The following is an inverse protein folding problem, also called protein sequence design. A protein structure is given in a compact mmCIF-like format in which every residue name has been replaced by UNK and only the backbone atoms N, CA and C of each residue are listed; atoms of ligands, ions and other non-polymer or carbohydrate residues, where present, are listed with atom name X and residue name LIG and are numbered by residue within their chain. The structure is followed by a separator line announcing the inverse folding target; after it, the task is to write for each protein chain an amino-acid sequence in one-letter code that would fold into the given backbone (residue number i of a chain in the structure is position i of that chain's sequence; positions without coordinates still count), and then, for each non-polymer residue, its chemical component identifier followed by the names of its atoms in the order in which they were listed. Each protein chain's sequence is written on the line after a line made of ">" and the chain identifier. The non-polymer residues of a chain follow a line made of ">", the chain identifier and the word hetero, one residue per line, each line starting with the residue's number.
data_IF_071439815038
#
_entry.id   IF_071439815038
#
_cell.length_a   1.000
_cell.length_b   1.000
_cell.length_c   1.000
_cell.angle_alpha   90.00
_cell.angle_beta   90.00
_cell.angle_gamma   90.00
#
_symmetry.space_group_name_H-M   'P 1'
#
loop_
_entity.id
_entity.type
_entity.pdbx_description
1 polymer ?
#
# COMPACT_ATOMS: atom_id res chain seq x y z
N UNK A 1 10.26 16.20 25.11
CA UNK A 1 9.91 16.45 23.83
C UNK A 1 10.96 16.97 23.03
N UNK A 2 12.08 17.23 23.03
CA UNK A 2 13.49 17.52 22.13
C UNK A 2 13.53 15.55 21.29
N UNK A 3 13.72 14.80 22.36
CA UNK A 3 13.83 13.39 21.63
C UNK A 3 12.35 13.22 20.29
N UNK A 4 11.55 13.34 21.28
CA UNK A 4 9.64 12.87 20.42
C UNK A 4 9.89 13.83 19.02
N UNK A 5 10.31 14.83 18.99
CA UNK A 5 10.74 15.79 18.18
C UNK A 5 11.54 15.31 16.76
N UNK A 6 12.70 14.96 17.37
CA UNK A 6 14.04 14.27 16.89
C UNK A 6 13.54 12.58 16.40
N UNK A 7 12.57 11.79 16.75
CA UNK A 7 12.22 10.90 16.14
C UNK A 7 11.09 11.08 15.08
N UNK A 8 10.07 12.30 15.33
CA UNK A 8 9.36 12.37 14.23
C UNK A 8 10.03 12.88 13.30
N UNK A 9 10.86 13.41 13.06
CA UNK A 9 11.93 14.09 12.07
C UNK A 9 12.49 12.58 11.36
N UNK A 10 13.20 11.66 12.19
CA UNK A 10 13.65 10.67 11.33
C UNK A 10 12.35 9.79 10.40
N UNK A 11 11.06 9.67 11.43
CA UNK A 11 10.08 9.23 10.71
C UNK A 11 9.79 9.77 9.35
N UNK A 12 10.03 11.09 9.14
CA UNK A 12 9.37 12.05 8.41
C UNK A 12 10.90 11.54 6.87
N UNK A 13 11.94 10.86 7.04
CA UNK A 13 12.96 10.54 6.64
C UNK A 13 13.15 9.26 6.33
N UNK A 14 11.95 8.42 6.40
CA UNK A 14 11.61 6.95 6.65
C UNK A 14 12.87 6.07 7.17
N UNK A 15 13.49 6.68 8.47
CA UNK A 15 14.75 6.27 8.88
C UNK A 15 13.99 5.62 10.26
N UNK A 16 12.96 4.61 10.10
CA UNK A 16 12.23 3.78 11.37
C UNK A 16 13.00 3.36 12.51
N UNK A 17 13.97 2.66 11.88
CA UNK A 17 14.85 1.87 13.35
C UNK A 17 15.65 3.17 14.20
N UNK A 18 16.07 4.72 13.69
CA UNK A 18 16.49 5.46 14.66
C UNK A 18 15.43 6.18 14.97
N UNK A 19 14.28 6.48 14.22
CA UNK A 19 13.02 7.09 15.38
C UNK A 19 12.70 6.63 16.25
N UNK A 20 12.48 4.89 16.71
CA UNK A 20 11.64 4.37 17.88
C UNK A 20 12.81 4.55 19.10
N UNK A 21 14.33 4.69 18.51
CA UNK A 21 15.55 5.33 19.99
C UNK A 21 15.19 6.12 21.02
N UNK A 22 14.34 7.17 19.61
CA UNK A 22 14.37 8.79 20.29
C UNK A 22 13.29 8.52 21.08
N UNK A 23 12.13 8.00 20.12
CA UNK A 23 10.38 7.88 20.70
C UNK A 23 10.71 7.11 22.04
N UNK A 24 11.18 6.05 21.91
CA UNK A 24 11.24 4.97 23.32
C UNK A 24 11.83 6.20 24.40
N UNK A 25 13.16 6.75 24.33
CA UNK A 25 13.67 7.87 25.09
C UNK A 25 12.96 9.02 25.72
N UNK A 26 11.79 9.13 24.97
CA UNK A 26 10.79 9.91 25.38
C UNK A 26 9.55 9.95 25.80
N UNK A 27 9.04 8.54 26.04
CA UNK A 27 8.04 8.23 26.51
C UNK A 27 8.92 7.84 27.94
N UNK A 28 9.86 7.08 28.07
CA UNK A 28 10.50 7.07 29.17
C UNK A 28 10.71 8.44 30.77
N UNK A 29 10.61 9.34 29.66
CA UNK A 29 10.24 10.90 29.96
C UNK A 29 8.96 11.60 30.39
N UNK A 30 8.08 10.71 29.73
CA UNK A 30 6.73 11.34 29.53
C UNK A 30 6.30 12.42 30.86
N UNK A 31 6.42 11.61 31.97
CA UNK A 31 6.16 12.00 33.70
C UNK A 31 6.84 13.18 34.03
N UNK A 32 7.62 13.91 33.22
CA UNK A 32 8.04 15.07 33.42
C UNK A 32 8.05 16.18 31.95
N UNK A 33 7.04 15.81 31.25
CA UNK A 33 6.42 16.80 30.79
C UNK A 33 4.75 17.12 31.17
N UNK A 34 4.67 18.46 30.70
CA UNK A 34 3.21 19.13 30.54
C UNK A 34 2.18 17.87 30.50
N UNK A 35 0.83 17.45 30.52
CA UNK A 35 -0.45 16.63 30.06
C UNK A 35 -0.37 16.46 28.45
N UNK A 36 -0.64 18.07 27.92
CA UNK A 36 -0.80 17.51 26.17
C UNK A 36 0.47 16.93 25.86
N UNK A 37 1.76 17.37 26.17
CA UNK A 37 3.10 16.65 25.77
C UNK A 37 3.21 15.12 26.16
N UNK A 38 2.59 15.12 27.12
CA UNK A 38 2.42 13.46 27.58
C UNK A 38 1.40 12.75 26.71
N UNK A 39 0.18 13.18 25.88
CA UNK A 39 -0.44 12.80 25.31
C UNK A 39 0.27 12.67 23.78
N UNK A 40 0.90 13.64 23.56
CA UNK A 40 1.56 13.21 22.17
C UNK A 40 2.74 12.09 21.92
N UNK A 41 3.48 12.36 23.42
CA UNK A 41 4.73 10.77 23.09
C UNK A 41 4.19 9.85 23.51
N UNK A 42 2.79 9.55 24.14
CA UNK A 42 2.32 8.57 24.35
C UNK A 42 1.50 8.01 23.19
N UNK A 43 1.01 8.41 21.97
CA UNK A 43 0.41 8.43 21.05
C UNK A 43 1.81 7.82 20.13
N UNK A 44 2.72 8.57 20.00
CA UNK A 44 3.55 8.17 19.43
C UNK A 44 4.51 6.49 19.84
N UNK A 45 4.53 6.38 20.94
CA UNK A 45 5.09 4.98 21.74
C UNK A 45 3.78 4.34 20.95
N UNK A 46 2.57 4.20 20.86
CA UNK A 46 1.78 3.49 20.46
C UNK A 46 1.79 2.88 19.18
N UNK A 47 1.97 4.00 18.56
CA UNK A 47 2.11 3.84 16.89
C UNK A 47 2.98 3.19 16.51
N UNK A 48 4.51 3.29 16.95
CA UNK A 48 5.69 3.66 16.82
C UNK A 48 6.35 2.45 17.19
N UNK A 49 6.19 2.30 18.27
CA UNK A 49 7.11 1.36 19.39
C UNK A 49 6.60 0.10 19.71
N UNK A 50 5.42 0.18 19.76
CA UNK A 50 4.17 -1.08 20.20
C UNK A 50 3.23 -1.47 19.58
N UNK A 51 3.00 -0.47 18.12
CA UNK A 51 2.18 -0.94 17.20
C UNK A 51 0.65 -1.24 17.44
N UNK A 52 0.18 -0.46 18.82
CA UNK A 52 -1.04 -0.66 19.28
C UNK A 52 -1.68 0.49 18.65
N UNK A 53 -2.61 0.34 17.50
CA UNK A 53 -2.93 2.02 16.98
C UNK A 53 -4.33 1.64 17.31
N UNK A 54 -5.06 1.14 18.55
CA UNK A 54 -6.41 1.27 19.00
C UNK A 54 -5.61 2.12 20.17
N UNK A 55 -4.83 2.02 20.94
CA UNK A 55 -4.16 2.52 21.84
C UNK A 55 -3.96 4.26 21.55
N UNK A 56 -3.04 4.36 20.08
CA UNK A 56 -3.01 5.41 19.68
C UNK A 56 -4.04 6.41 19.50
N UNK A 57 -4.86 5.70 18.94
CA UNK A 57 -6.53 6.35 18.40
C UNK A 57 -6.88 6.84 19.74
N UNK A 58 -7.19 6.24 20.86
CA UNK A 58 -7.72 6.39 21.96
C UNK A 58 -7.16 7.38 22.98
N UNK A 59 -5.80 7.59 22.55
CA UNK A 59 -4.87 8.44 23.27
C UNK A 59 -4.92 10.07 22.44
N UNK A 60 -5.36 9.46 21.02
CA UNK A 60 -5.58 11.04 20.03
C UNK A 60 -6.65 12.00 20.45
N UNK A 61 -8.19 10.70 20.29
CA UNK A 61 -9.25 11.02 20.97
C UNK A 61 -9.40 11.91 22.21
N UNK A 62 -8.43 11.56 22.98
CA UNK A 62 -8.57 11.98 24.28
C UNK A 62 -8.06 13.14 24.33
N UNK A 63 -6.47 14.08 23.57
CA UNK A 63 -5.66 15.03 23.28
C UNK A 63 -7.20 15.63 22.29
N UNK A 64 -7.70 15.32 21.44
CA UNK A 64 -8.79 16.36 20.71
C UNK A 64 -9.71 16.52 21.62
N UNK A 65 -10.47 15.82 22.66
CA UNK A 65 -11.27 16.19 23.58
C UNK A 65 -10.86 17.80 24.62
N UNK A 66 -9.82 17.14 24.85
CA UNK A 66 -8.84 18.44 25.84
C UNK A 66 -8.27 19.32 24.97
N UNK A 67 -8.03 19.38 23.96
CA UNK A 67 -7.67 20.05 23.55
C UNK A 67 -8.26 20.63 22.29
N UNK A 68 -9.10 21.21 22.23
CA UNK A 68 -10.43 21.33 20.46
C UNK A 68 -9.49 22.25 19.62
N UNK A 69 -8.95 22.95 20.07
CA UNK A 69 -7.95 24.11 18.91
C UNK A 69 -6.37 23.33 18.33
N UNK A 70 -6.35 21.94 19.17
CA UNK A 70 -4.89 21.54 18.39
C UNK A 70 -5.46 20.81 17.31
N UNK A 71 -4.52 21.00 16.21
CA UNK A 71 -4.67 20.10 15.05
C UNK A 71 -3.92 18.63 15.10
N UNK A 72 -2.93 18.77 16.00
CA UNK A 72 -2.10 17.58 15.98
C UNK A 72 -2.93 16.15 16.09
N UNK A 73 -3.91 15.93 16.82
CA UNK A 73 -4.86 15.24 17.24
C UNK A 73 -5.53 14.61 15.83
N UNK A 74 -5.99 15.37 15.66
CA UNK A 74 -7.32 15.38 14.02
C UNK A 74 -6.24 14.83 13.25
N UNK A 75 -4.64 15.61 12.57
CA UNK A 75 -4.24 15.43 11.67
C UNK A 75 -3.35 13.94 11.86
N UNK A 76 -3.38 13.09 13.09
CA UNK A 76 -2.40 11.82 13.21
C UNK A 76 -3.67 10.71 13.41
N UNK A 77 -5.15 11.57 14.07
CA UNK A 77 -6.40 10.74 13.84
C UNK A 77 -6.65 9.99 12.22
N UNK A 78 -6.15 11.23 11.13
CA UNK A 78 -6.89 10.99 9.89
C UNK A 78 -5.98 9.89 9.48
N UNK A 79 -4.32 9.90 9.66
CA UNK A 79 -3.40 8.57 9.12
C UNK A 79 -3.54 7.38 9.48
N UNK A 80 -4.47 7.39 11.31
CA UNK A 80 -4.18 5.75 11.68
C UNK A 80 -5.74 5.45 11.20
N UNK A 81 -6.52 6.04 10.78
CA UNK A 81 -7.49 5.79 9.88
C UNK A 81 -7.85 5.15 8.45
N UNK A 82 -6.18 6.07 7.76
CA UNK A 82 -6.30 5.65 6.69
C UNK A 82 -5.74 4.25 7.14
N UNK A 83 -4.52 4.12 7.67
CA UNK A 83 -4.29 2.41 7.96
C UNK A 83 -4.80 1.53 8.33
N UNK A 84 -6.31 1.70 9.20
CA UNK A 84 -7.29 1.09 9.28
C UNK A 84 -8.48 1.07 8.00
N UNK A 85 -8.12 1.51 6.53
CA UNK A 85 -9.14 1.69 5.74
C UNK A 85 -10.66 2.35 6.39
N UNK A 86 -10.21 3.16 6.70
CA UNK A 86 -11.40 4.05 7.63
C UNK A 86 -11.03 5.41 7.10
N UNK A 87 -11.70 5.68 5.55
CA UNK A 87 -11.59 6.50 4.69
C UNK A 87 -12.45 7.86 5.29
N UNK A 88 -13.45 7.60 5.17
CA UNK A 88 -14.37 8.58 5.52
C UNK A 88 -14.17 9.60 7.18
N UNK A 89 -14.07 8.62 8.11
CA UNK A 89 -13.47 8.92 9.80
C UNK A 89 -11.92 9.84 9.30
N UNK A 90 -11.55 9.14 8.60
CA UNK A 90 -9.84 9.88 7.77
C UNK A 90 -10.19 11.37 7.58
N UNK A 91 -10.77 11.61 6.36
CA UNK A 91 -11.38 12.81 5.66
C UNK A 91 -11.95 13.75 7.02
N UNK A 92 -12.74 13.20 7.41
CA UNK A 92 -13.60 14.34 8.40
C UNK A 92 -12.64 14.51 9.51
N UNK A 93 -11.24 13.65 9.88
CA UNK A 93 -10.66 14.13 10.92
C UNK A 93 -9.57 15.25 10.42
N UNK A 94 -9.20 15.34 8.77
CA UNK A 94 -7.88 15.44 7.90
C UNK A 94 -8.93 17.05 8.03
N UNK A 95 -9.96 16.84 7.36
CA UNK A 95 -10.57 18.22 7.13
C UNK A 95 -10.86 19.49 8.45
N UNK A 96 -11.00 18.33 9.57
CA UNK A 96 -10.71 19.19 11.19
C UNK A 96 -9.70 19.65 11.11
N UNK A 97 -8.21 19.22 11.04
CA UNK A 97 -7.00 19.62 11.09
C UNK A 97 -6.80 20.76 9.83
N UNK A 98 -7.00 20.77 8.85
CA UNK A 98 -7.21 21.98 8.13
C UNK A 98 -7.84 23.01 8.50
N UNK A 99 -9.11 22.79 8.79
CA UNK A 99 -9.87 24.48 9.39
C UNK A 99 -8.71 24.97 10.27
N UNK A 100 -8.31 23.92 11.54
CA UNK A 100 -7.26 24.51 12.85
C UNK A 100 -6.62 25.19 12.15
N UNK A 101 -5.45 24.84 11.20
CA UNK A 101 -4.60 25.29 10.55
C UNK A 101 -4.68 24.88 8.87
N UNK A 102 -4.85 26.15 8.50
CA UNK A 102 -5.52 25.98 6.80
C UNK A 102 -3.81 26.10 6.23
N UNK A 103 -2.64 26.57 6.47
CA UNK A 103 -1.63 26.12 5.86
C UNK A 103 -0.78 24.83 5.95
N UNK A 104 -0.91 24.07 6.89
CA UNK A 104 -0.48 22.51 7.46
C UNK A 104 -0.73 21.35 5.73
N UNK A 105 0.74 21.58 5.22
CA UNK A 105 0.86 20.86 4.19
C UNK A 105 0.47 19.07 4.30
N UNK A 106 0.64 19.10 5.32
CA UNK A 106 0.86 17.21 5.62
C UNK A 106 -0.90 16.57 5.89
N UNK A 107 -1.59 17.94 6.52
CA UNK A 107 -3.11 18.18 6.71
C UNK A 107 -3.73 17.28 5.54
N UNK A 108 -3.54 18.86 4.17
CA UNK A 108 -3.91 19.10 3.16
C UNK A 108 -3.64 17.54 2.68
N UNK A 109 -2.86 16.99 2.37
CA UNK A 109 -2.05 15.87 1.75
C UNK A 109 -3.04 14.88 2.31
N UNK A 110 -3.47 14.70 3.61
CA UNK A 110 -4.78 13.59 4.33
C UNK A 110 -5.58 13.51 3.74
N UNK A 111 -6.33 14.86 3.69
CA UNK A 111 -7.55 15.29 2.83
C UNK A 111 -7.28 14.63 1.45
N UNK A 112 -6.06 15.34 0.38
CA UNK A 112 -6.19 14.47 -0.71
C UNK A 112 -6.20 12.99 -0.89
N UNK A 113 -5.53 12.32 0.55
CA UNK A 113 -5.60 10.62 0.36
C UNK A 113 -7.12 10.33 0.41
N UNK A 114 -7.63 10.81 1.30
CA UNK A 114 -8.65 10.37 1.84
C UNK A 114 -9.98 10.45 0.58
N UNK A 115 -10.14 11.87 0.05
CA UNK A 115 -10.75 11.55 -1.37
C UNK A 115 -10.25 11.07 -2.29
N UNK A 116 -8.90 10.59 -2.55
CA UNK A 116 -8.69 9.42 -3.91
C UNK A 116 -9.01 8.53 -3.12
N UNK A 117 -8.82 7.79 -1.75
CA UNK A 117 -9.25 6.65 -1.51
C UNK A 117 -10.95 6.50 -1.47
N UNK A 118 -11.43 7.49 -1.62
CA UNK A 118 -13.12 7.39 -1.63
C UNK A 118 -13.93 7.66 -2.81
N UNK A 119 -12.62 7.64 -4.13
CA UNK A 119 -12.83 7.84 -5.60
C UNK A 119 -13.62 9.30 -5.97
N UNK A 120 -13.20 10.22 -5.42
CA UNK A 120 -13.10 11.52 -5.45
C UNK A 120 -12.57 11.94 -5.62
N UNK A 121 -12.28 11.70 -7.18
CA UNK A 121 -11.17 12.57 -8.15
C UNK A 121 -10.82 13.58 -8.04
N UNK A 122 -12.29 14.54 -8.56
CA UNK A 122 -12.14 16.09 -8.81
C UNK A 122 -12.10 16.72 -7.59
N UNK A 123 -12.04 16.44 -6.68
CA UNK A 123 -12.24 16.95 -5.22
C UNK A 123 -10.80 16.54 -4.62
N UNK A 124 -10.18 15.86 -4.77
CA UNK A 124 -8.53 15.30 -4.69
C UNK A 124 -7.56 16.22 -5.59
N UNK A 125 -8.06 15.88 -7.13
CA UNK A 125 -7.25 17.60 -7.65
C UNK A 125 -7.49 18.64 -7.14
N UNK A 126 -8.74 19.36 -6.86
CA UNK A 126 -9.04 20.88 -6.08
C UNK A 126 -8.04 20.91 -4.93
N UNK A 127 -8.33 19.78 -3.95
CA UNK A 127 -7.49 20.07 -2.98
C UNK A 127 -5.61 19.75 -2.92
N UNK A 128 -5.30 19.00 -4.08
CA UNK A 128 -4.18 19.01 -4.79
C UNK A 128 -3.29 20.61 -4.54
N UNK A 129 -4.39 21.28 -5.78
CA UNK A 129 -4.17 22.53 -6.32
C UNK A 129 -4.13 23.49 -4.96
N UNK A 130 -4.55 23.03 -3.66
CA UNK A 130 -4.60 24.13 -2.30
C UNK A 130 -2.86 24.09 -1.71
N UNK A 131 -2.75 22.41 -1.54
CA UNK A 131 -1.37 22.44 -1.68
C UNK A 131 -0.19 22.99 -2.46
N UNK A 132 -0.40 23.01 -3.77
CA UNK A 132 0.66 23.74 -4.98
C UNK A 132 0.88 25.14 -4.65
N UNK A 133 -0.54 25.86 -4.27
CA UNK A 133 -0.63 27.21 -3.85
C UNK A 133 0.26 27.30 -2.50
N UNK A 134 0.52 26.50 -1.26
CA UNK A 134 1.32 26.97 -0.85
C UNK A 134 2.64 26.65 -1.06
N UNK A 135 2.75 25.43 -1.44
CA UNK A 135 4.34 25.25 -1.45
C UNK A 135 4.46 24.69 -3.11
N UNK A 136 4.57 25.05 -4.20
CA UNK A 136 4.60 24.91 -5.81
C UNK A 136 5.86 23.70 -5.65
N UNK A 137 6.95 23.76 -5.42
CA UNK A 137 7.50 22.31 -5.14
C UNK A 137 7.35 21.51 -4.15
N UNK A 138 6.27 20.90 -4.03
CA UNK A 138 5.64 20.18 -3.01
C UNK A 138 5.53 18.74 -3.45
N UNK A 139 6.03 17.84 -3.42
CA UNK A 139 6.05 16.11 -4.15
C UNK A 139 5.00 16.02 -4.11
N UNK A 140 4.37 16.05 -3.01
CA UNK A 140 3.18 15.25 -2.61
C UNK A 140 1.81 15.71 -3.58
N UNK A 141 2.13 17.03 -3.41
CA UNK A 141 1.06 17.69 -4.60
C UNK A 141 1.64 17.32 -6.35
N UNK A 142 2.58 17.31 -6.65
CA UNK A 142 3.11 17.03 -8.15
C UNK A 142 2.45 15.32 -7.57
N UNK A 143 2.91 14.44 -7.24
CA UNK A 143 2.63 13.16 -7.22
C UNK A 143 0.79 12.92 -7.13
N UNK A 144 0.11 13.07 -6.60
CA UNK A 144 -1.36 13.15 -6.26
C UNK A 144 -1.84 13.72 -7.89
N UNK A 145 -1.26 15.22 -8.71
CA UNK A 145 -1.48 15.17 -9.67
C UNK A 145 -1.49 14.04 -10.57
N UNK A 146 -0.05 13.61 -10.72
CA UNK A 146 0.25 12.17 -11.27
C UNK A 146 -0.83 11.46 -11.82
N UNK A 147 -1.21 11.09 -10.18
CA UNK A 147 -2.53 9.96 -10.35
C UNK A 147 -3.70 10.11 -10.47
N UNK A 148 -4.30 11.68 -10.44
CA UNK A 148 -5.30 11.98 -11.06
C UNK A 148 -5.21 12.08 -12.77
N UNK A 149 -4.01 12.72 -13.05
CA UNK A 149 -3.93 12.03 -14.89
C UNK A 149 -4.06 11.19 -15.16
N UNK A 150 -3.13 10.09 -14.65
CA UNK A 150 -3.45 8.44 -15.09
C UNK A 150 -4.70 7.95 -14.59
N UNK A 151 -5.75 8.20 -13.63
CA UNK A 151 -7.08 8.34 -13.62
C UNK A 151 -7.70 8.60 -14.76
N UNK A 152 -8.03 9.94 -15.31
CA UNK A 152 -8.71 10.41 -16.38
C UNK A 152 -7.54 10.04 -17.27
N UNK A 153 -6.38 9.36 -17.48
CA UNK A 153 -5.62 8.53 -18.74
C UNK A 153 -5.52 10.37 -19.62
N UNK A 154 -4.94 11.36 -18.97
CA UNK A 154 -4.27 12.96 -19.16
C UNK A 154 -3.10 12.06 -19.20
N UNK A 155 -2.03 11.65 -20.80
CA UNK A 155 -0.90 11.51 -20.85
C UNK A 155 -0.17 13.17 -20.58
N UNK A 156 -0.82 14.05 -21.18
CA UNK A 156 -0.17 15.44 -21.12
C UNK A 156 -0.01 15.69 -19.42
N UNK A 157 -0.91 15.49 -18.88
CA UNK A 157 -0.95 15.67 -17.30
C UNK A 157 0.07 14.78 -16.77
N UNK A 158 0.09 13.51 -16.56
CA UNK A 158 1.50 13.20 -16.50
C UNK A 158 2.82 12.81 -16.96
N UNK A 159 2.94 13.57 -18.09
CA UNK A 159 4.22 14.21 -18.58
C UNK A 159 4.69 15.55 -18.63
N UNK A 160 3.55 16.65 -17.93
CA UNK A 160 4.02 17.66 -16.73
C UNK A 160 4.67 17.57 -15.21
N UNK A 161 4.22 16.48 -14.62
CA UNK A 161 4.47 16.29 -13.44
C UNK A 161 5.81 15.18 -13.65
N UNK A 162 6.01 14.29 -14.64
CA UNK A 162 7.35 13.47 -14.62
C UNK A 162 8.51 14.77 -15.24
N UNK A 163 8.26 15.77 -15.95
CA UNK A 163 9.37 16.61 -16.48
C UNK A 163 9.30 17.32 -15.25
N UNK A 164 8.60 18.14 -14.22
CA UNK A 164 9.26 18.84 -13.49
C UNK A 164 10.03 18.10 -12.22
N UNK A 165 10.33 16.68 -12.34
CA UNK A 165 10.84 16.18 -11.05
C UNK A 165 11.91 15.80 -12.03
N UNK A 166 12.67 16.38 -13.31
CA UNK A 166 13.94 15.93 -13.79
C UNK A 166 15.11 16.59 -13.18
N UNK A 167 16.24 15.89 -12.71
CA UNK A 167 17.03 16.58 -12.58
C UNK A 167 16.96 17.20 -11.10
N UNK A 168 15.86 16.69 -10.38
CA UNK A 168 15.95 17.24 -9.10
C UNK A 168 15.93 15.73 -8.13
N UNK A 169 15.96 16.07 -6.56
CA UNK A 169 15.85 14.88 -5.79
C UNK A 169 14.79 14.17 -5.83
N UNK A 170 13.71 14.15 -6.16
CA UNK A 170 12.41 13.85 -6.60
C UNK A 170 12.56 12.81 -7.93
N UNK A 171 13.18 12.88 -8.73
CA UNK A 171 13.67 12.17 -10.19
C UNK A 171 13.10 10.81 -9.92
N UNK A 172 13.99 10.15 -8.63
CA UNK A 172 13.64 8.80 -8.28
C UNK A 172 12.48 8.70 -7.89
N UNK A 173 11.45 9.55 -7.42
CA UNK A 173 10.28 9.15 -6.72
C UNK A 173 9.42 9.19 -8.24
N UNK A 174 9.97 10.24 -9.39
CA UNK A 174 8.98 10.05 -10.90
C UNK A 174 9.28 9.16 -11.48
N UNK A 175 10.47 8.24 -11.30
CA UNK A 175 10.98 7.09 -11.81
C UNK A 175 9.93 6.07 -11.45
N UNK A 176 9.57 5.76 -10.57
CA UNK A 176 9.10 4.96 -9.50
C UNK A 176 7.60 4.74 -10.22
N UNK A 177 7.12 6.14 -10.03
CA UNK A 177 5.82 6.57 -10.16
C UNK A 177 5.34 5.95 -12.24
N UNK A 178 6.40 6.12 -12.95
CA UNK A 178 6.17 5.83 -14.10
C UNK A 178 6.29 3.99 -14.55
N UNK A 179 7.77 3.64 -13.30
CA UNK A 179 7.74 2.11 -13.73
C UNK A 179 6.38 1.41 -13.02
N UNK A 180 5.41 1.87 -12.17
CA UNK A 180 4.71 1.14 -11.32
C UNK A 180 3.08 1.48 -12.49
N UNK A 181 3.42 2.39 -13.38
CA UNK A 181 2.67 2.59 -14.55
C UNK A 181 2.70 1.77 -15.56
N UNK A 182 4.08 1.60 -15.76
CA UNK A 182 4.48 0.48 -16.79
C UNK A 182 4.57 -1.32 -15.92
N UNK A 183 4.57 -1.26 -14.94
CA UNK A 183 3.76 -3.00 -14.48
C UNK A 183 2.32 -2.85 -14.32
N UNK A 184 1.26 -1.96 -14.20
CA UNK A 184 -0.12 -1.83 -14.42
C UNK A 184 -0.50 -2.68 -16.38
N UNK A 185 0.43 -1.69 -16.58
CA UNK A 185 -0.29 -2.29 -18.03
C UNK A 185 1.04 -3.48 -18.66
N UNK A 186 1.68 -4.33 -17.82
CA UNK A 186 2.21 -5.04 -17.87
C UNK A 186 3.64 -5.29 -18.71
N UNK A 187 4.14 -4.39 -18.61
CA UNK A 187 5.73 -3.87 -19.02
C UNK A 187 6.42 -4.19 -18.03
N UNK A 188 6.74 -5.37 -17.49
CA UNK A 188 6.96 -5.94 -16.70
C UNK A 188 9.07 -5.80 -16.55
N UNK A 189 9.17 -5.59 -17.74
CA UNK A 189 10.87 -5.46 -17.83
C UNK A 189 10.93 -3.93 -17.85
N UNK A 190 10.37 -2.84 -18.49
CA UNK A 190 10.34 -1.58 -18.21
C UNK A 190 10.06 -1.20 -17.08
N UNK A 191 9.11 -1.73 -16.29
CA UNK A 191 8.84 -1.09 -14.65
C UNK A 191 10.38 -2.13 -14.05
N UNK A 192 10.53 -3.16 -14.30
CA UNK A 192 12.05 -3.30 -13.52
C UNK A 192 13.06 -2.76 -13.77
N UNK A 193 13.49 -2.18 -15.10
CA UNK A 193 14.72 -1.50 -15.62
C UNK A 193 14.33 0.27 -14.45
N UNK A 194 13.32 0.41 -14.54
CA UNK A 194 13.51 1.92 -13.94
C UNK A 194 13.58 1.91 -12.77
N UNK A 195 12.73 0.96 -11.88
CA UNK A 195 12.62 0.66 -10.70
C UNK A 195 14.13 -0.14 -9.88
N UNK A 196 15.19 -0.31 -11.15
CA UNK A 196 16.49 -0.70 -10.43
C UNK A 196 17.24 0.68 -10.38
N UNK A 197 17.18 1.14 -11.07
CA UNK A 197 18.10 2.99 -11.81
C UNK A 197 17.43 3.90 -10.35
N UNK A 198 15.79 4.03 -10.32
CA UNK A 198 15.78 4.54 -8.97
C UNK A 198 15.97 3.95 -7.92
N UNK A 199 16.18 2.28 -7.71
CA UNK A 199 16.59 2.32 -6.15
C UNK A 199 18.04 2.51 -6.06
N UNK A 200 19.11 2.75 -7.04
CA UNK A 200 20.47 3.16 -6.97
C UNK A 200 20.60 4.65 -6.78
N UNK A 201 19.54 5.49 -7.06
CA UNK A 201 19.68 6.83 -6.61
C UNK A 201 18.86 6.73 -5.40
N UNK A 202 17.79 6.15 -4.86
CA UNK A 202 17.42 6.89 -3.68
C UNK A 202 18.79 6.05 -2.56
N UNK A 203 19.64 5.12 -2.88
CA UNK A 203 20.41 4.06 -1.95
C UNK A 203 22.20 5.68 -1.87
N UNK A 204 22.05 6.20 -3.20
CA UNK A 204 22.68 7.57 -2.63
C UNK A 204 22.47 8.60 -2.17
N UNK A 205 20.60 8.55 -1.99
CA UNK A 205 20.28 9.74 -1.58
C UNK A 205 20.17 9.03 0.35
N UNK A 206 20.93 7.94 0.54
CA UNK A 206 20.95 7.83 1.47
C UNK A 206 19.75 7.22 2.28
N UNK A 207 18.35 6.92 1.09
CA UNK A 207 17.16 6.06 1.43
C UNK A 207 16.98 5.06 1.07
N UNK A 208 17.67 4.13 2.09
CA UNK A 208 18.09 2.87 1.94
C UNK A 208 16.35 1.66 2.74
N UNK A 209 15.62 2.49 3.35
CA UNK A 209 14.01 2.00 3.62
C UNK A 209 13.53 2.01 2.42
N UNK A 210 13.61 3.34 1.71
CA UNK A 210 12.60 3.39 0.09
C UNK A 210 13.24 2.30 -0.94
N UNK A 211 14.55 2.53 -0.67
CA UNK A 211 15.19 1.39 -1.70
C UNK A 211 14.76 -0.12 -1.90
N UNK A 212 14.71 -0.79 -0.10
CA UNK A 212 13.77 -1.47 0.29
C UNK A 212 12.69 -1.59 -0.59
N UNK A 213 11.71 -0.87 -0.12
CA UNK A 213 10.50 -1.09 -0.25
C UNK A 213 10.27 -1.21 -1.81
N UNK A 214 11.01 -0.23 -2.50
CA UNK A 214 10.54 -0.52 -3.77
C UNK A 214 11.16 -1.72 -4.70
N UNK A 215 12.37 -2.38 -3.64
CA UNK A 215 12.89 -3.81 -4.62
C UNK A 215 11.64 -4.65 -4.06
N UNK A 216 10.95 -4.85 -2.75
CA UNK A 216 9.42 -5.39 -2.65
C UNK A 216 8.49 -5.47 -3.47
N UNK A 217 8.24 -3.93 -3.64
CA UNK A 217 7.35 -3.48 -5.06
C UNK A 217 7.46 -4.46 -6.04
N UNK A 218 8.53 -4.37 -6.23
CA UNK A 218 9.26 -5.13 -7.84
C UNK A 218 8.64 -6.55 -7.56
N UNK A 219 9.09 -7.11 -6.16
CA UNK A 219 9.26 -8.44 -6.11
C UNK A 219 7.55 -8.98 -6.12
N UNK A 220 6.50 -8.08 -5.80
CA UNK A 220 5.00 -8.46 -5.10
C UNK A 220 4.70 -8.35 -6.60
N UNK A 221 5.27 -7.05 -7.83
CA UNK A 221 4.70 -7.23 -9.35
C UNK A 221 5.38 -8.70 -9.83
N UNK A 222 6.47 -8.86 -9.84
CA UNK A 222 6.99 -10.35 -10.24
C UNK A 222 5.83 -11.84 -9.62
N UNK A 223 5.84 -11.26 -8.42
CA UNK A 223 4.99 -12.82 -7.63
C UNK A 223 3.37 -13.02 -8.37
N UNK A 224 2.72 -12.08 -8.69
CA UNK A 224 1.72 -11.46 -9.00
C UNK A 224 0.94 -11.70 -10.80
N UNK A 225 2.55 -12.37 -11.52
CA UNK A 225 2.41 -12.51 -12.81
C UNK A 225 3.05 -14.01 -12.98
N UNK A 226 3.37 -14.28 -11.95
CA UNK A 226 4.61 -16.07 -11.65
C UNK A 226 5.73 -15.80 -11.72
N UNK A 227 6.20 -14.80 -11.93
CA UNK A 227 7.92 -14.86 -11.67
C UNK A 227 8.38 -15.25 -10.32
N UNK A 228 8.21 -15.99 -10.03
CA UNK A 228 8.66 -16.74 -8.60
C UNK A 228 10.40 -16.07 -8.31
N UNK A 229 10.64 -16.91 -9.27
CA UNK A 229 12.21 -16.93 -8.80
C UNK A 229 12.56 -15.50 -8.84
N UNK A 230 12.31 -14.18 -9.79
CA UNK A 230 12.99 -12.87 -9.91
C UNK A 230 12.58 -12.58 -8.48
N UNK A 231 11.04 -12.90 -8.28
CA UNK A 231 10.32 -12.06 -7.16
C UNK A 231 10.99 -12.73 -5.49
N UNK A 232 11.89 -13.88 -5.42
CA UNK A 232 12.46 -14.45 -4.25
C UNK A 232 13.97 -13.64 -4.33
N UNK A 233 14.75 -13.22 -5.39
CA UNK A 233 16.04 -12.40 -5.55
C UNK A 233 15.64 -11.01 -5.08
N UNK A 234 14.84 -10.29 -5.91
CA UNK A 234 14.60 -9.07 -5.21
C UNK A 234 14.24 -8.67 -4.05
N UNK A 235 13.67 -9.75 -2.94
CA UNK A 235 13.13 -9.97 -1.78
C UNK A 235 14.14 -10.50 -0.94
N UNK A 236 15.35 -11.13 -1.49
CA UNK A 236 16.63 -11.08 -0.97
C UNK A 236 17.78 -9.96 -1.05
N UNK A 237 17.65 -9.10 -2.06
CA UNK A 237 18.77 -8.02 -2.38
C UNK A 237 17.54 -6.37 -1.22
N UNK A 238 16.47 -6.43 -1.37
CA UNK A 238 15.67 -5.97 -0.35
C UNK A 238 15.41 -6.05 1.16
N UNK A 239 16.20 -7.02 1.71
CA UNK A 239 16.14 -7.66 2.67
C UNK A 239 17.68 -7.36 3.28
N UNK A 240 18.98 -7.18 2.41
CA UNK A 240 19.93 -7.03 2.68
C UNK A 240 20.17 -5.60 3.04
N UNK A 241 19.10 -4.39 2.80
CA UNK A 241 19.21 -3.18 2.54
C UNK A 241 18.71 -2.54 4.01
N UNK A 242 17.39 -3.09 4.45
CA UNK A 242 17.37 -3.26 5.92
C UNK A 242 15.90 -4.21 6.23
N UNK A 243 16.23 -4.29 7.62
CA UNK A 243 15.40 -5.16 8.69
C UNK A 243 14.31 -5.24 9.21
N UNK A 244 13.48 -3.99 8.63
CA UNK A 244 12.78 -3.05 9.77
C UNK A 244 11.49 -4.25 9.96
N UNK A 245 10.55 -3.64 10.45
CA UNK A 245 8.95 -4.96 10.70
C UNK A 245 8.17 -4.82 9.38
N UNK A 246 8.54 -3.66 8.39
CA UNK A 246 7.70 -4.10 7.53
C UNK A 246 8.14 -4.52 6.28
N UNK A 247 9.72 -4.55 6.25
CA UNK A 247 10.41 -5.05 4.98
C UNK A 247 10.69 -6.60 5.15
N UNK A 248 10.77 -7.05 6.81
CA UNK A 248 10.46 -8.26 6.64
C UNK A 248 8.81 -9.44 6.81
N UNK A 249 8.19 -8.42 7.06
CA UNK A 249 6.63 -8.32 6.13
C UNK A 249 6.32 -8.86 4.77
N UNK A 250 7.03 -7.97 4.05
CA UNK A 250 6.78 -7.85 2.82
C UNK A 250 7.60 -9.14 2.19
N UNK A 251 8.99 -9.32 2.76
CA UNK A 251 9.44 -10.64 2.64
C UNK A 251 8.94 -11.71 2.76
N UNK A 252 8.59 -12.56 4.06
CA UNK A 252 7.18 -13.22 4.38
C UNK A 252 5.94 -12.95 3.31
N UNK A 253 5.73 -11.93 2.95
CA UNK A 253 4.34 -12.25 2.02
C UNK A 253 4.91 -12.70 0.65
N UNK A 254 5.96 -12.28 -0.08
CA UNK A 254 7.00 -13.16 -0.95
C UNK A 254 7.11 -14.37 -1.05
N UNK A 255 7.66 -15.02 -0.25
CA UNK A 255 8.21 -16.18 -0.17
C UNK A 255 6.72 -16.81 0.48
N UNK A 256 5.98 -16.91 1.28
CA UNK A 256 4.23 -17.47 0.99
C UNK A 256 3.55 -17.46 -0.36
N UNK A 257 3.64 -16.28 -0.99
CA UNK A 257 2.67 -16.81 -2.20
C UNK A 257 3.74 -17.26 -3.11
N UNK A 258 5.69 -17.31 -2.99
CA UNK A 258 5.91 -18.36 -3.86
C UNK A 258 5.90 -19.56 -3.66
N UNK A 259 5.48 -20.29 -2.73
CA UNK A 259 5.73 -21.57 -1.70
C UNK A 259 7.00 -21.67 -1.33
N UNK A 260 7.24 -21.14 -0.90
CA UNK A 260 8.27 -21.05 0.06
C UNK A 260 8.17 -20.65 1.19
N UNK A 261 6.88 -21.91 1.94
CA UNK A 261 6.36 -22.05 3.55
C UNK A 261 7.17 -22.12 4.73
N UNK A 262 8.70 -22.63 4.60
CA UNK A 262 9.36 -22.61 5.53
C UNK A 262 9.93 -20.73 5.98
N UNK A 263 10.46 -20.89 4.81
CA UNK A 263 11.26 -19.23 4.79
C UNK A 263 10.10 -18.18 5.95
N UNK A 264 8.91 -18.29 4.98
CA UNK A 264 7.39 -17.73 5.03
C UNK A 264 7.33 -17.58 6.73
N UNK A 265 7.32 -18.69 7.18
CA UNK A 265 6.94 -19.18 8.41
C UNK A 265 7.57 -18.99 9.34
N UNK A 266 9.17 -18.78 9.29
CA UNK A 266 9.94 -18.76 9.91
C UNK A 266 10.56 -17.08 10.36
N UNK A 267 9.76 -16.72 9.36
CA UNK A 267 9.75 -14.94 9.30
C UNK A 267 8.77 -14.23 10.05
N UNK A 268 7.28 -14.75 9.55
CA UNK A 268 6.37 -14.72 10.49
C UNK A 268 6.15 -15.18 11.66
N UNK A 269 6.96 -16.03 12.27
CA UNK A 269 6.97 -16.71 13.93
C UNK A 269 7.79 -15.49 14.64
N UNK A 270 9.12 -14.80 13.75
CA UNK A 270 9.70 -13.67 14.06
C UNK A 270 9.55 -12.49 14.11
N UNK A 271 8.51 -12.27 13.22
CA UNK A 271 7.68 -10.70 13.57
C UNK A 271 6.43 -11.12 14.35
N UNK A 272 5.42 -11.93 14.78
CA UNK A 272 5.17 -12.32 15.93
C UNK A 272 5.52 -12.28 17.51
N UNK A 273 6.86 -12.49 17.48
CA UNK A 273 8.09 -12.90 18.66
C UNK A 273 8.44 -11.10 18.81
N UNK A 274 9.08 -10.21 17.78
CA UNK A 274 9.23 -9.50 17.88
C UNK A 274 8.92 -8.25 17.98
N UNK A 275 7.23 -8.08 17.14
CA UNK A 275 6.09 -7.36 17.60
C UNK A 275 4.53 -7.93 18.64
N UNK A 276 4.80 -8.31 19.03
CA UNK A 276 3.40 -9.09 19.73
C UNK A 276 2.16 -8.20 20.01
N UNK A 277 2.15 -6.93 19.69
CA UNK A 277 1.20 -6.37 20.23
C UNK A 277 1.11 -5.24 19.20
N UNK A 278 1.79 -5.49 17.76
CA UNK A 278 1.66 -4.77 17.05
C UNK A 278 0.53 -5.36 15.83
N UNK A 279 -0.84 -3.98 15.87
CA UNK A 279 -1.62 -4.22 15.27
C UNK A 279 -1.49 -4.40 13.29
N UNK A 280 -0.85 -3.87 12.85
CA UNK A 280 -0.76 -4.31 12.04
C UNK A 280 -0.10 -5.55 11.10
N UNK A 281 1.18 -5.94 12.39
CA UNK A 281 1.62 -7.42 12.04
C UNK A 281 0.26 -8.32 12.36
N UNK A 282 -0.29 -8.44 13.85
CA UNK A 282 -1.00 -9.84 14.06
C UNK A 282 -2.64 -9.68 13.40
N UNK A 283 -3.45 -8.11 13.33
CA UNK A 283 -4.49 -8.45 12.78
C UNK A 283 -4.49 -8.28 11.43
N UNK A 284 -3.80 -7.63 11.04
CA UNK A 284 -3.47 -7.53 9.20
C UNK A 284 -2.55 -8.38 8.06
N UNK A 285 -1.43 -7.84 8.86
CA UNK A 285 -0.47 -9.17 7.59
C UNK A 285 0.03 -10.39 7.90
N UNK A 286 -0.56 -10.77 9.40
CA UNK A 286 0.11 -12.50 9.81
C UNK A 286 -1.14 -13.27 9.66
N UNK A 287 -2.41 -12.83 9.39
CA UNK A 287 -3.12 -13.70 8.83
C UNK A 287 -3.40 -13.78 7.30
N UNK A 288 -2.87 -12.20 6.53
CA UNK A 288 -2.31 -12.44 5.09
C UNK A 288 -1.42 -14.14 4.86
N UNK A 289 -0.04 -13.66 5.25
CA UNK A 289 1.22 -14.61 5.36
C UNK A 289 0.37 -16.32 5.47
N UNK A 290 -0.11 -16.29 6.90
CA UNK A 290 -0.38 -17.68 6.99
C UNK A 290 -1.22 -18.10 5.99
N UNK A 291 -2.36 -17.12 5.43
CA UNK A 291 -3.20 -17.70 4.39
C UNK A 291 -2.78 -18.26 3.41
N UNK A 292 -1.57 -17.61 2.76
CA UNK A 292 -0.70 -17.65 1.70
C UNK A 292 0.06 -18.93 1.94
N UNK A 293 0.34 -18.84 3.35
CA UNK A 293 1.25 -20.74 3.55
C UNK A 293 -0.11 -21.49 3.33
N UNK A 294 -0.95 -21.96 4.33
CA UNK A 294 -2.04 -22.48 3.68
C UNK A 294 -2.90 -23.20 2.65
N UNK A 295 -2.85 -21.78 2.05
CA UNK A 295 -3.12 -22.19 0.50
C UNK A 295 -1.72 -22.82 -0.25
N UNK A 296 -0.30 -22.97 -0.11
CA UNK A 296 0.52 -23.59 -0.51
C UNK A 296 0.40 -25.28 -0.02
N UNK A 297 0.17 -25.26 1.41
CA UNK A 297 -0.48 -26.65 1.87
C UNK A 297 -1.66 -27.40 1.03
N UNK A 298 -2.11 -26.52 0.26
CA UNK A 298 -3.53 -27.15 -0.12
C UNK A 298 -4.41 -27.32 1.11
N UNK A 299 -4.30 -26.40 2.23
CA UNK A 299 -5.59 -26.44 2.93
C UNK A 299 -5.99 -24.86 2.67
N UNK A 300 -7.07 -24.90 1.44
CA UNK A 300 -8.13 -23.61 0.87
C UNK A 300 -8.86 -23.33 2.21
N UNK A 301 -10.04 -24.20 2.62
CA UNK A 301 -10.57 -23.51 3.74
C UNK A 301 -10.34 -22.74 5.09
N UNK A 302 -8.78 -23.13 5.29
CA UNK A 302 -8.53 -22.84 6.20
C UNK A 302 -7.95 -20.87 6.03
N UNK A 303 -7.31 -21.48 4.51
CA UNK A 303 -6.39 -19.70 4.11
C UNK A 303 -7.63 -18.96 3.69
N UNK A 304 -8.90 -19.33 3.10
CA UNK A 304 -10.28 -18.46 3.25
C UNK A 304 -11.04 -18.23 4.67
N UNK A 305 -10.62 -19.05 5.41
CA UNK A 305 -10.93 -18.38 6.89
C UNK A 305 -9.99 -16.91 7.38
N UNK A 306 -8.89 -17.08 6.96
CA UNK A 306 -7.92 -16.37 7.67
C UNK A 306 -8.45 -14.90 6.72
N UNK A 307 -8.44 -15.25 5.93
CA UNK A 307 -8.58 -13.79 4.74
C UNK A 307 -9.55 -13.27 5.08
N UNK A 308 -10.90 -13.63 5.53
CA UNK A 308 -12.38 -13.18 5.89
C UNK A 308 -12.27 -12.77 7.53
N UNK A 309 -11.56 -13.15 8.39
CA UNK A 309 -11.70 -12.25 9.10
C UNK A 309 -10.66 -11.09 9.20
N UNK A 310 -9.93 -10.65 8.11
CA UNK A 310 -9.55 -9.19 8.14
C UNK A 310 -10.42 -8.74 7.38
N UNK A 311 -11.68 -9.00 6.99
CA UNK A 311 -12.43 -8.07 6.41
C UNK A 311 -13.04 -6.34 6.54
N UNK A 312 -12.44 -6.10 7.52
CA UNK A 312 -12.04 -4.85 8.17
C UNK A 312 -11.35 -4.11 7.79
N UNK A 313 -10.19 -4.58 7.51
CA UNK A 313 -8.86 -3.85 6.98
C UNK A 313 -9.01 -3.85 5.20
N UNK A 314 -9.53 -4.37 4.76
CA UNK A 314 -10.55 -4.07 3.39
C UNK A 314 -10.07 -3.07 2.87
N UNK A 315 -9.02 -1.90 1.85
CA UNK A 315 -8.64 -0.71 2.16
C UNK A 315 -7.59 -0.42 2.82
N UNK A 316 -7.13 -1.00 3.60
CA UNK A 316 -6.06 -0.72 4.49
C UNK A 316 -5.10 0.03 3.73
N UNK A 317 -4.05 1.16 3.50
CA UNK A 317 -3.21 1.76 3.54
C UNK A 317 -2.13 0.84 3.58
N UNK A 318 -1.85 0.03 4.60
CA UNK A 318 -0.51 -1.30 4.57
C UNK A 318 -1.03 -2.01 3.09
N UNK A 319 -2.58 -2.91 3.11
CA UNK A 319 -2.56 -3.74 2.30
C UNK A 319 -3.33 -3.66 0.98
N UNK A 320 -4.04 -2.28 1.02
CA UNK A 320 -4.72 -1.88 -0.01
C UNK A 320 -5.87 -2.59 -0.58
N UNK A 321 -5.65 -3.19 -2.16
CA UNK A 321 -7.08 -4.05 -2.50
C UNK A 321 -6.36 -5.51 -2.65
N UNK A 322 -4.94 -5.92 -1.74
CA UNK A 322 -3.93 -7.33 -2.06
C UNK A 322 -5.62 -8.16 -0.75
N UNK A 323 -6.29 -7.67 -0.46
CA UNK A 323 -7.03 -8.53 0.28
C UNK A 323 -7.86 -9.53 -0.50
N UNK A 324 -8.44 -8.31 -1.13
CA UNK A 324 -9.46 -8.71 -2.01
C UNK A 324 -9.23 -9.25 -3.50
N UNK A 325 -7.63 -9.30 -3.80
CA UNK A 325 -7.33 -9.76 -4.52
C UNK A 325 -7.27 -11.80 -3.91
N UNK A 326 -6.27 -11.53 -3.61
CA UNK A 326 -6.17 -12.82 -2.44
C UNK A 326 -7.40 -13.80 -2.54
N UNK A 327 -8.78 -13.11 -1.57
CA UNK A 327 -9.64 -13.71 -1.43
C UNK A 327 -10.39 -14.03 -3.26
N UNK A 328 -10.34 -13.07 -3.75
CA UNK A 328 -10.92 -13.44 -5.12
C UNK A 328 -10.09 -14.76 -5.81
N UNK A 329 -8.97 -14.98 -5.82
CA UNK A 329 -7.83 -15.93 -6.05
C UNK A 329 -8.30 -17.45 -5.20
N UNK A 330 -8.71 -17.02 -3.83
CA UNK A 330 -8.89 -18.54 -3.33
C UNK A 330 -10.11 -18.75 -3.43
N UNK A 331 -11.24 -17.70 -3.87
CA UNK A 331 -12.80 -18.74 -4.27
C UNK A 331 -12.65 -19.20 -5.55
N UNK A 332 -11.71 -18.74 -6.23
CA UNK A 332 -11.37 -18.98 -7.78
C UNK A 332 -11.02 -21.29 -7.25
N UNK A 333 -9.90 -20.91 -6.81
CA UNK A 333 -9.53 -22.46 -6.42
C UNK A 333 -10.48 -23.10 -5.66
N UNK A 334 -11.14 -22.44 -4.93
CA UNK A 334 -12.78 -23.35 -4.24
C UNK A 334 -13.39 -23.33 -4.90
N UNK A 335 -13.88 -23.09 -6.63
CA UNK A 335 -15.10 -23.11 -7.27
C UNK A 335 -16.16 -22.11 -6.99
N UNK A 336 -15.94 -21.30 -6.27
CA UNK A 336 -16.64 -20.02 -5.68
C UNK A 336 -16.66 -18.93 -6.68
N UNK A 337 -17.33 -18.92 -7.59
CA UNK A 337 -17.41 -18.19 -8.93
C UNK A 337 -17.87 -16.66 -8.84
N UNK A 338 -19.17 -16.52 -7.58
CA UNK A 338 -19.74 -15.39 -7.58
C UNK A 338 -19.32 -14.55 -6.40
N UNK A 339 -18.52 -15.63 -5.62
CA UNK A 339 -18.03 -14.69 -4.75
C UNK A 339 -16.84 -14.26 -4.90
N UNK A 340 -15.82 -14.99 -5.83
CA UNK A 340 -15.08 -14.17 -6.65
C UNK A 340 -14.88 -13.20 -7.45
N UNK A 341 -16.03 -13.14 -8.32
CA UNK A 341 -16.61 -12.32 -9.07
C UNK A 341 -16.45 -10.77 -8.33
N UNK A 342 -17.56 -10.77 -7.10
CA UNK A 342 -17.56 -10.14 -5.70
C UNK A 342 -16.38 -8.99 -5.53
N UNK A 343 -15.11 -10.07 -5.52
CA UNK A 343 -14.11 -9.42 -4.35
C UNK A 343 -13.29 -8.50 -5.47
N UNK A 344 -12.98 -9.32 -6.93
CA UNK A 344 -12.53 -8.59 -8.14
C UNK A 344 -13.49 -7.39 -8.13
N UNK A 345 -14.41 -7.47 -8.32
CA UNK A 345 -15.32 -6.40 -8.84
C UNK A 345 -15.25 -5.21 -7.99
N UNK A 346 -14.98 -5.77 -6.52
CA UNK A 346 -14.23 -4.42 -5.47
C UNK A 346 -13.10 -3.63 -5.99
N UNK A 347 -11.96 -4.21 -6.46
CA UNK A 347 -10.56 -3.54 -7.16
C UNK A 347 -11.02 -2.65 -8.11
N UNK A 348 -11.93 -3.37 -9.30
CA UNK A 348 -12.67 -2.42 -10.42
C UNK A 348 -13.13 -0.98 -10.15
N UNK A 349 -14.06 -1.33 -8.91
CA UNK A 349 -14.72 -0.38 -8.78
C UNK A 349 -14.11 0.61 -7.61
N UNK A 350 -13.18 0.37 -7.25
CA UNK A 350 -12.03 1.50 -6.45
C UNK A 350 -10.49 1.52 -7.19
N UNK A 351 -10.68 2.31 -8.51
CA UNK A 351 -9.24 2.24 -9.27
C UNK A 351 -8.26 3.57 -8.75
N UNK A 352 -8.89 4.41 -7.53
CA UNK A 352 -8.06 5.10 -6.94
C UNK A 352 -7.43 4.94 -5.73
N UNK A 353 -7.83 3.40 -5.56
CA UNK A 353 -6.68 3.04 -4.24
C UNK A 353 -5.20 2.12 -5.13
N UNK A 354 -4.43 2.14 -4.43
CA UNK A 354 -3.55 1.87 -5.31
C UNK A 354 -3.12 2.03 -6.67
N UNK A 355 -3.40 3.18 -7.59
CA UNK A 355 -4.06 3.54 -8.84
C UNK A 355 -3.44 2.71 -10.00
N UNK A 356 -1.64 2.45 -9.88
CA UNK A 356 -1.00 1.52 -10.53
C UNK A 356 -1.01 0.34 -10.30
N UNK A 357 -1.66 -0.39 -9.46
CA UNK A 357 -1.50 -1.81 -8.74
C UNK A 357 -1.52 -3.10 -10.62
N UNK A 358 -0.90 -3.36 -10.64
CA UNK A 358 -1.17 -4.49 -11.72
C UNK A 358 -2.32 -5.44 -11.19
N UNK A 359 -2.67 -5.31 -9.87
CA UNK A 359 -4.17 -5.80 -9.45
C UNK A 359 -5.38 -5.60 -9.80
N UNK A 360 -5.68 -4.25 -10.23
CA UNK A 360 -6.81 -3.68 -11.29
C UNK A 360 -6.85 -4.47 -12.15
N UNK A 361 -5.85 -4.30 -13.22
CA UNK A 361 -5.78 -5.25 -14.69
C UNK A 361 -5.75 -6.54 -14.53
N UNK A 362 -5.23 -7.30 -13.53
CA UNK A 362 -5.69 -8.93 -13.21
C UNK A 362 -6.95 -9.47 -12.61
N UNK A 363 -7.22 -8.22 -11.83
CA UNK A 363 -8.89 -8.29 -11.65
C UNK A 363 -10.06 -8.61 -12.58
N UNK A 364 -9.92 -8.10 -13.97
CA UNK A 364 -10.69 -8.35 -14.94
C UNK A 364 -10.40 -9.88 -15.60
N UNK A 365 -8.93 -10.44 -15.21
CA UNK A 365 -8.91 -11.72 -15.68
C UNK A 365 -9.58 -12.51 -14.44
N UNK A 366 -9.54 -12.30 -13.53
CA UNK A 366 -9.91 -12.92 -12.19
C UNK A 366 -11.50 -12.58 -12.59
N UNK A 367 -12.35 -11.51 -13.10
CA UNK A 367 -13.75 -11.44 -13.20
C UNK A 367 -14.01 -13.24 -14.51
N UNK A 368 -13.17 -12.59 -15.32
CA UNK A 368 -12.95 -13.76 -16.73
C UNK A 368 -13.42 -15.11 -16.15
N UNK A 369 -12.29 -15.78 -15.29
CA UNK A 369 -12.44 -16.96 -14.59
C UNK A 369 -13.72 -17.20 -13.65
N UNK A 370 -14.15 -16.29 -12.97
CA UNK A 370 -15.21 -16.31 -12.31
C UNK A 370 -16.50 -16.98 -13.00
N UNK A 371 -16.47 -16.05 -14.54
CA UNK A 371 -17.36 -16.08 -15.20
C UNK A 371 -17.32 -17.32 -15.89
N UNK A 372 -16.66 -18.06 -16.27
CA UNK A 372 -16.44 -19.69 -16.61
C UNK A 372 -16.87 -20.46 -15.42
N UNK A 373 -16.62 -19.82 -14.27
CA UNK A 373 -17.16 -21.14 -12.99
C UNK A 373 -18.39 -21.16 -13.01
N UNK A 374 -18.96 -19.75 -13.11
CA UNK A 374 -20.77 -19.67 -13.23
C UNK A 374 -21.25 -20.21 -14.44
N UNK A 375 -20.92 -20.58 -15.74
CA UNK A 375 -21.48 -20.53 -16.76
C UNK A 375 -21.54 -19.78 -17.57
N UNK A 376 -21.24 -18.39 -16.97
CA UNK A 376 -21.18 -17.32 -17.80
C UNK A 376 -20.33 -16.99 -19.36
N UNK A 377 -20.46 -18.01 -20.51
CA UNK A 377 -19.59 -17.76 -21.28
C UNK A 377 -19.10 -15.99 -22.01
N UNK A 378 -20.65 -15.42 -21.95
CA UNK A 378 -20.22 -13.92 -22.55
C UNK A 378 -19.62 -13.01 -21.48
N UNK A 379 -20.17 -12.98 -20.05
CA UNK A 379 -19.32 -12.32 -19.34
C UNK A 379 -17.99 -12.69 -18.91
N UNK A 380 -17.60 -13.93 -19.68
CA UNK A 380 -15.68 -14.53 -19.66
C UNK A 380 -15.01 -13.95 -20.94
N UNK A 381 -15.74 -14.05 -21.77
CA UNK A 381 -15.09 -13.62 -23.34
C UNK A 381 -15.27 -12.24 -23.05
N UNK A 382 -16.05 -11.45 -22.57
CA UNK A 382 -15.70 -9.74 -22.14
C UNK A 382 -15.07 -9.31 -21.43
N UNK A 383 -14.60 -10.19 -19.84
CA UNK A 383 -13.89 -9.97 -19.18
C UNK A 383 -12.39 -9.90 -19.70
N UNK A 384 -12.32 -11.39 -20.24
CA UNK A 384 -11.02 -11.34 -21.04
C UNK A 384 -10.27 -10.67 -21.71
N UNK A 385 -11.28 -9.95 -23.18
CA UNK A 385 -11.37 -9.03 -24.18
C UNK A 385 -11.11 -7.77 -23.10
N UNK A 386 -10.77 -7.24 -22.03
CA UNK A 386 -11.07 -6.52 -21.29
C UNK A 386 -9.53 -6.16 -20.62
N UNK A 387 -9.36 -7.50 -19.73
CA UNK A 387 -7.86 -7.63 -19.60
C UNK A 387 -6.64 -7.73 -20.51
N UNK A 388 -7.40 -8.20 -22.27
CA UNK A 388 -6.14 -8.21 -22.97
C UNK A 388 -6.18 -7.04 -24.02
N UNK A 389 -6.93 -5.84 -24.20
CA UNK A 389 -7.08 -4.38 -24.34
C UNK A 389 -6.26 -3.34 -23.40
N UNK A 390 -5.97 -3.57 -21.87
CA UNK A 390 -4.98 -3.17 -20.96
C UNK A 390 -4.02 -3.79 -21.04
N UNK A 391 -3.65 -5.02 -21.57
CA UNK A 391 -2.38 -5.67 -21.37
C UNK A 391 -2.12 -5.97 -22.81
N UNK A 392 -2.63 -4.96 -24.15
CA UNK A 392 -2.24 -5.01 -25.46
C UNK A 392 -0.57 -5.11 -26.17
N UNK A 393 0.14 -4.02 -25.19
CA UNK A 393 1.80 -3.96 -25.36
C UNK A 393 2.29 -4.28 -24.09
N UNK A 394 1.59 -5.79 -23.42
CA UNK A 394 2.50 -6.04 -22.11
C UNK A 394 3.81 -7.02 -22.54
N UNK A 395 4.38 -7.54 -21.96
CA UNK A 395 5.50 -8.53 -22.05
C UNK A 395 5.11 -10.22 -22.61
N UNK A 396 5.35 -10.29 -23.86
CA UNK A 396 4.47 -11.45 -24.67
C UNK A 396 4.86 -12.47 -23.47
N UNK A 397 5.97 -12.63 -23.03
CA UNK A 397 6.77 -14.07 -22.16
C UNK A 397 5.39 -14.12 -20.75
N UNK A 398 5.12 -13.57 -19.88
CA UNK A 398 4.31 -13.46 -18.80
C UNK A 398 3.76 -14.62 -18.48
N UNK A 399 4.14 -15.36 -17.54
CA UNK A 399 3.19 -16.77 -17.43
C UNK A 399 1.98 -16.59 -17.24
N UNK A 400 1.22 -15.17 -16.22
CA UNK A 400 -0.03 -15.18 -16.33
C UNK A 400 -1.07 -14.92 -17.86
N UNK A 401 -0.12 -14.06 -18.55
CA UNK A 401 -0.67 -13.54 -19.93
C UNK A 401 -0.83 -15.02 -20.85
N UNK A 402 0.40 -15.68 -21.07
CA UNK A 402 -0.09 -16.50 -21.91
C UNK A 402 -0.94 -17.95 -21.36
N UNK A 403 -1.27 -17.97 -20.24
CA UNK A 403 -2.06 -19.08 -19.30
C UNK A 403 -3.56 -18.19 -19.71
N UNK A 404 -3.62 -16.67 -19.71
CA UNK A 404 -5.02 -16.18 -19.76
C UNK A 404 -5.17 -16.68 -21.21
N UNK A 405 -4.11 -16.34 -22.69
CA UNK A 405 -4.27 -16.65 -23.97
C UNK A 405 -5.10 -17.99 -24.08
N UNK A 406 -4.20 -18.72 -23.45
CA UNK A 406 -4.89 -20.56 -23.68
C UNK A 406 -6.20 -20.99 -23.01
N UNK A 407 -6.66 -19.85 -22.07
CA UNK A 407 -8.14 -19.81 -20.96
C UNK A 407 -9.39 -19.28 -21.89
N UNK A 408 -8.72 -18.21 -23.14
CA UNK A 408 -9.35 -17.61 -23.71
C UNK A 408 -9.88 -18.22 -25.33
N UNK A 409 -9.44 -19.27 -25.76
CA UNK A 409 -9.02 -19.78 -26.81
C UNK A 409 -9.79 -21.39 -26.53
N UNK A 410 -10.20 -21.59 -25.25
CA UNK A 410 -10.53 -22.67 -24.73
C UNK A 410 -12.40 -22.42 -24.36
N UNK A 411 -12.51 -20.96 -24.52
CA UNK A 411 -14.12 -20.43 -24.57
C UNK A 411 -14.69 -20.74 -25.98
N UNK A 412 -13.81 -21.02 -27.13
CA UNK A 412 -14.57 -21.15 -28.74
C UNK A 412 -15.83 -21.87 -28.80
#
# INVERSE_FOLDING_TARGET
>A
MAYARIGVFYINQDQMETAKEYLQKSYDLRDRVSERERLYVTEKYYNYITGEIDKAIETLKTWARLYPNDFIPHNNLSLDYQILGKYEESLKEALEAVRLTPNNITSRENVVTSFLALGRIEEAEQASKEIEKLNPDSMGAHNYRFVCSFLRRDQAGMDRELEWARGKPEEADAMIATANVAAYFGKLKQSEELLKRAVDMLRKQNRAENAEKELLGLAANQLVVGKCQQAKENTKAASALNRGRNGRAGAALIYAGCGDTSQAQTTLNQLRTTYPTDTIISSILAPVIQALIEKSRGNLPEAVRLVESIRTYDRSLITGLMNNYLRGILYLEQRRGTEAAAEFKKIIDSPAIEAYSPAHTLAYLGLGRAAVLSGDTAGARKSYQDFFALWKDADPDLPVLVQARKEYEALR
#
